data_IF_019394178810
#
_entry.id   IF_019394178810
#
_cell.length_a   1.000
_cell.length_b   1.000
_cell.length_c   1.000
_cell.angle_alpha   90.00
_cell.angle_beta   90.00
_cell.angle_gamma   90.00
#
_symmetry.space_group_name_H-M   'P 1'
#
loop_
_entity.id
_entity.type
_entity.pdbx_description
1 polymer ?
#
# COMPACT_ATOMS: atom_id res chain seq x y z
N UNK A 1 -17.61 -65.09 16.01
CA UNK A 1 -16.41 -64.07 15.89
C UNK A 1 -16.39 -63.39 14.92
N UNK A 2 -17.14 -62.37 14.64
CA UNK A 2 -16.78 -60.89 14.90
C UNK A 2 -15.81 -60.52 14.35
N UNK A 3 -16.10 -60.12 13.13
CA UNK A 3 -16.15 -58.34 13.19
C UNK A 3 -15.68 -57.88 11.34
N UNK A 4 -16.84 -57.24 10.72
CA UNK A 4 -16.94 -55.71 10.65
C UNK A 4 -15.47 -54.66 9.86
N UNK A 5 -15.98 -54.72 8.92
CA UNK A 5 -16.26 -53.31 8.17
C UNK A 5 -15.13 -52.42 8.45
N UNK A 6 -15.03 -51.67 6.84
CA UNK A 6 -14.29 -50.37 7.18
C UNK A 6 -13.87 -49.78 5.69
N UNK A 7 -15.11 -48.83 5.16
CA UNK A 7 -15.10 -48.34 4.03
C UNK A 7 -13.99 -47.08 3.29
N UNK A 8 -13.61 -47.82 2.62
CA UNK A 8 -12.56 -46.81 1.89
C UNK A 8 -13.37 -45.75 0.49
N UNK A 9 -13.96 -44.46 1.28
CA UNK A 9 -14.67 -43.86 0.52
C UNK A 9 -12.68 -42.33 0.54
N UNK A 10 -12.48 -42.68 -0.55
CA UNK A 10 -11.60 -41.78 -1.27
C UNK A 10 -12.59 -40.92 -1.89
N UNK A 11 -12.63 -39.91 -0.99
CA UNK A 11 -13.30 -38.40 -2.16
C UNK A 11 -12.00 -37.98 -1.47
N UNK A 12 -11.03 -37.98 -2.32
CA UNK A 12 -10.12 -36.78 -2.93
C UNK A 12 -10.74 -35.37 -2.96
N UNK A 13 -10.82 -34.96 -1.83
CA UNK A 13 -11.15 -33.42 -2.01
C UNK A 13 -10.06 -32.73 -3.07
N UNK A 14 -10.14 -32.35 -3.75
CA UNK A 14 -9.62 -31.37 -4.66
C UNK A 14 -8.85 -30.03 -3.95
N UNK A 15 -7.78 -29.86 -3.80
CA UNK A 15 -7.41 -28.76 -2.87
C UNK A 15 -7.37 -27.80 -4.14
N UNK A 16 -8.45 -27.69 -4.10
CA UNK A 16 -8.52 -25.83 -5.06
C UNK A 16 -7.96 -25.12 -4.01
N UNK A 17 -6.73 -24.68 -4.13
CA UNK A 17 -5.76 -23.59 -3.75
C UNK A 17 -6.73 -22.21 -3.84
N UNK A 18 -7.42 -22.07 -1.82
CA UNK A 18 -8.55 -20.84 -2.06
C UNK A 18 -7.81 -19.63 -2.49
N UNK A 19 -8.05 -18.65 -3.43
CA UNK A 19 -7.43 -17.82 -3.51
C UNK A 19 -7.84 -16.75 -1.99
N UNK A 20 -6.83 -16.21 -1.23
CA UNK A 20 -7.07 -15.42 -0.30
C UNK A 20 -7.39 -14.07 -0.75
N UNK A 21 -7.87 -13.29 -0.58
CA UNK A 21 -8.36 -11.68 -0.52
C UNK A 21 -7.45 -10.82 0.86
N UNK A 22 -6.64 -9.91 0.63
CA UNK A 22 -5.98 -8.92 1.27
C UNK A 22 -6.96 -7.89 1.21
N UNK A 23 -7.24 -6.87 2.12
CA UNK A 23 -7.83 -5.30 1.94
C UNK A 23 -6.87 -4.98 2.83
N UNK A 24 -6.48 -3.54 2.32
CA UNK A 24 -5.36 -2.98 3.14
C UNK A 24 -5.25 -1.49 2.23
N UNK A 25 -4.17 -0.80 2.78
CA UNK A 25 -4.20 0.57 2.18
C UNK A 25 -2.73 0.26 1.13
N UNK A 26 -2.12 1.10 0.30
CA UNK A 26 -0.90 0.98 -0.39
C UNK A 26 0.15 1.21 0.50
N UNK A 27 0.19 2.12 1.54
CA UNK A 27 1.04 2.34 2.38
C UNK A 27 1.54 1.31 3.23
N UNK A 28 0.65 0.21 3.67
CA UNK A 28 0.78 -1.14 4.61
C UNK A 28 1.95 -2.05 3.68
N UNK A 29 1.50 -2.05 2.21
CA UNK A 29 2.35 -2.81 1.92
C UNK A 29 3.30 -2.30 1.29
N UNK A 30 3.60 -0.98 1.07
CA UNK A 30 4.65 0.04 0.91
C UNK A 30 5.60 -0.23 2.54
N UNK A 31 5.20 -0.13 3.42
CA UNK A 31 5.57 -0.43 4.68
C UNK A 31 6.65 -1.98 4.50
N UNK A 32 5.38 -2.72 4.23
CA UNK A 32 6.46 -4.81 4.24
C UNK A 32 7.52 -5.01 3.33
N UNK A 33 7.20 -3.81 2.24
CA UNK A 33 7.98 -4.04 0.87
C UNK A 33 9.49 -3.20 1.14
N UNK A 34 9.35 -2.23 2.25
CA UNK A 34 10.42 -1.51 2.32
C UNK A 34 11.22 -2.41 3.38
N UNK A 35 10.57 -3.61 4.19
CA UNK A 35 10.88 -3.61 5.39
C UNK A 35 12.20 -4.39 5.41
N UNK A 36 12.84 -5.14 4.60
CA UNK A 36 14.00 -5.49 4.35
C UNK A 36 15.67 -5.05 4.56
N UNK A 37 14.95 -3.58 3.84
CA UNK A 37 15.64 -2.60 3.99
C UNK A 37 15.54 -1.54 5.02
N UNK A 38 14.81 -1.86 5.81
CA UNK A 38 14.44 -0.69 6.70
C UNK A 38 15.87 -1.51 7.82
N UNK A 39 15.76 -0.07 8.46
CA UNK A 39 16.73 -0.24 9.68
C UNK A 39 17.09 1.18 10.93
N UNK A 40 16.07 1.79 10.64
CA UNK A 40 15.71 2.92 11.63
C UNK A 40 14.61 2.90 11.85
N UNK A 41 13.50 2.81 11.44
CA UNK A 41 11.65 2.81 11.66
C UNK A 41 11.02 1.73 12.11
N UNK A 42 10.69 1.61 13.26
CA UNK A 42 9.68 0.46 13.28
C UNK A 42 8.44 1.24 13.14
N UNK A 43 7.46 -0.16 12.46
CA UNK A 43 6.09 -0.19 12.20
C UNK A 43 5.51 -1.07 13.31
N UNK A 44 3.66 -0.88 12.87
CA UNK A 44 2.69 -1.71 13.46
C UNK A 44 1.93 -1.79 12.33
N UNK A 45 0.92 -3.43 12.42
CA UNK A 45 0.33 -3.69 11.29
C UNK A 45 -1.08 -4.43 12.52
N UNK A 46 -2.06 -3.96 11.91
CA UNK A 46 -3.16 -4.71 12.92
C UNK A 46 -3.81 -5.37 11.60
N UNK A 47 -4.00 -6.58 12.23
CA UNK A 47 -4.78 -7.56 11.08
C UNK A 47 -5.72 -8.28 11.12
N UNK A 48 -6.68 -8.30 10.72
CA UNK A 48 -7.97 -9.16 11.57
C UNK A 48 -8.61 -10.48 10.36
N UNK A 49 -9.08 -11.73 10.42
CA UNK A 49 -9.48 -12.30 10.00
C UNK A 49 -10.72 -13.22 9.58
N UNK A 50 -11.64 -13.06 8.83
CA UNK A 50 -13.05 -13.43 8.67
C UNK A 50 -12.96 -13.65 6.82
N UNK A 51 -13.80 -15.49 7.10
CA UNK A 51 -14.48 -16.03 5.58
C UNK A 51 -13.21 -15.67 4.77
N UNK A 52 -12.10 -16.38 5.09
CA UNK A 52 -10.58 -16.55 4.57
C UNK A 52 -10.13 -14.96 3.65
N UNK A 53 -10.71 -14.25 4.41
CA UNK A 53 -9.80 -12.83 3.57
C UNK A 53 -9.41 -12.13 4.87
N UNK A 54 -8.44 -11.45 4.61
CA UNK A 54 -7.33 -10.49 5.34
C UNK A 54 -7.77 -8.90 5.58
N UNK A 55 -7.75 -8.61 6.67
CA UNK A 55 -8.29 -7.15 6.60
C UNK A 55 -6.76 -6.68 7.38
N UNK A 56 -6.27 -5.81 6.78
CA UNK A 56 -5.01 -5.11 7.30
C UNK A 56 -4.84 -3.87 7.05
N UNK A 57 -4.50 -2.93 8.09
CA UNK A 57 -4.36 -1.73 8.32
C UNK A 57 -3.34 -1.42 8.99
N UNK A 58 -2.41 -0.34 9.01
CA UNK A 58 -0.94 0.11 9.53
C UNK A 58 -1.30 1.63 10.16
N UNK A 59 0.06 2.07 10.82
CA UNK A 59 -0.27 3.35 11.49
C UNK A 59 -0.84 4.27 11.03
N UNK A 60 -1.99 4.93 11.02
CA UNK A 60 -2.76 6.31 10.63
C UNK A 60 -2.38 7.52 10.35
N UNK A 61 -1.44 8.24 9.37
CA UNK A 61 -1.07 9.17 9.08
C UNK A 61 -1.25 10.87 9.42
N UNK A 62 -2.76 10.57 9.95
CA UNK A 62 -2.83 11.93 10.22
C UNK A 62 -2.27 12.50 11.20
N UNK A 63 -1.52 12.31 11.99
CA UNK A 63 -0.87 12.36 13.05
C UNK A 63 0.70 13.37 12.85
N UNK A 64 0.86 13.33 11.81
CA UNK A 64 2.58 14.28 11.10
C UNK A 64 2.71 14.17 10.16
N UNK A 65 1.55 15.65 10.38
CA UNK A 65 1.10 16.37 9.12
C UNK A 65 2.53 17.41 8.70
N UNK A 66 3.29 17.64 8.83
CA UNK A 66 4.95 19.02 8.62
C UNK A 66 5.12 19.32 7.02
N UNK A 67 4.74 18.52 5.85
CA UNK A 67 5.50 18.83 4.93
C UNK A 67 4.72 19.63 3.79
N UNK A 68 4.98 20.93 4.13
CA UNK A 68 5.00 22.28 3.19
C UNK A 68 5.22 22.50 1.87
N UNK A 69 6.44 21.82 2.00
CA UNK A 69 6.74 21.65 0.75
C UNK A 69 6.81 21.03 -0.54
N UNK A 70 6.53 19.52 0.14
CA UNK A 70 5.75 19.16 -1.37
C UNK A 70 4.01 19.30 -1.33
N UNK A 71 3.57 19.86 -0.69
CA UNK A 71 2.03 20.34 -1.15
C UNK A 71 2.07 21.50 -1.73
N UNK A 72 3.09 22.33 -1.12
CA UNK A 72 3.69 23.68 -2.23
C UNK A 72 3.88 22.96 -3.89
N UNK A 73 4.78 22.14 -4.00
CA UNK A 73 5.55 21.34 -5.61
C UNK A 73 4.20 21.03 -5.86
N UNK A 74 3.00 20.00 -5.38
CA UNK A 74 2.00 19.95 -5.89
C UNK A 74 1.33 20.62 -6.74
N UNK A 75 1.01 22.22 -5.59
CA UNK A 75 -0.05 23.05 -6.43
C UNK A 75 0.70 23.46 -7.74
N UNK A 76 2.41 23.98 -7.65
CA UNK A 76 3.21 24.55 -8.22
C UNK A 76 3.04 23.52 -9.96
N UNK A 77 2.16 22.74 -9.88
CA UNK A 77 2.83 21.49 -10.91
C UNK A 77 1.28 21.08 -11.69
N UNK A 78 0.22 21.06 -10.99
CA UNK A 78 -0.88 20.53 -10.93
C UNK A 78 -2.27 21.07 -11.21
N UNK A 79 -2.86 21.10 -11.85
CA UNK A 79 -4.38 22.22 -12.39
C UNK A 79 -5.58 21.30 -12.42
N UNK A 80 -6.48 21.66 -11.95
CA UNK A 80 -7.73 21.17 -11.92
C UNK A 80 -8.10 20.38 -13.35
N UNK A 81 -7.56 21.18 -14.07
CA UNK A 81 -8.04 20.79 -15.95
C UNK A 81 -7.15 21.13 -16.37
N UNK A 82 -6.59 19.94 -17.69
CA UNK A 82 -5.38 19.99 -18.42
C UNK A 82 -5.54 21.40 -19.92
N UNK A 83 -6.67 22.16 -19.96
CA UNK A 83 -6.74 23.53 -19.85
C UNK A 83 -6.35 24.68 -19.61
N UNK A 84 -6.09 24.68 -17.93
CA UNK A 84 -5.40 25.77 -17.64
C UNK A 84 -4.53 25.42 -16.68
N UNK A 85 -3.75 26.28 -16.26
CA UNK A 85 -2.67 26.30 -15.14
C UNK A 85 -2.59 26.64 -13.88
N UNK A 86 -1.83 25.72 -13.00
CA UNK A 86 -2.09 25.50 -12.00
C UNK A 86 -2.45 27.02 -11.00
N UNK A 87 -3.40 27.02 -9.78
CA UNK A 87 -3.89 27.99 -9.01
C UNK A 87 -2.89 28.08 -8.27
N UNK A 88 -2.17 29.04 -7.92
CA UNK A 88 -0.68 29.00 -6.76
C UNK A 88 -1.38 30.13 -5.63
N UNK A 89 -2.23 30.63 -6.12
CA UNK A 89 -2.48 32.12 -5.04
C UNK A 89 -2.65 31.76 -3.46
N UNK A 90 -4.05 30.01 -3.81
CA UNK A 90 -4.58 29.74 -2.57
C UNK A 90 -3.31 28.95 -1.90
N UNK A 91 -4.04 28.39 -0.05
CA UNK A 91 -3.45 27.67 0.24
C UNK A 91 -3.72 26.32 0.34
N UNK A 92 -2.06 25.28 -0.03
CA UNK A 92 -2.56 24.23 -0.20
C UNK A 92 -4.00 23.68 0.47
N UNK A 93 -5.20 23.02 0.13
CA UNK A 93 -6.24 21.86 0.66
C UNK A 93 -5.64 20.89 1.01
N UNK A 94 -5.10 20.51 1.80
CA UNK A 94 -4.56 19.36 2.63
C UNK A 94 -5.59 18.32 3.43
N UNK A 95 -7.34 18.53 3.17
CA UNK A 95 -8.47 17.94 3.67
C UNK A 95 -8.55 17.10 2.22
N UNK A 96 -8.49 17.34 1.28
CA UNK A 96 -8.29 16.63 -0.09
C UNK A 96 -7.90 15.78 -0.47
N UNK A 97 -8.02 14.79 -0.48
CA UNK A 97 -7.15 13.36 -0.90
C UNK A 97 -7.91 12.63 -2.13
N UNK A 98 -7.00 12.70 -3.47
CA UNK A 98 -7.59 11.61 -4.20
C UNK A 98 -6.84 10.49 -4.45
N UNK A 99 -7.79 9.14 -3.93
CA UNK A 99 -7.41 7.99 -4.10
C UNK A 99 -8.17 6.89 -4.82
N UNK A 100 -7.12 5.89 -5.81
CA UNK A 100 -7.31 5.21 -6.52
C UNK A 100 -7.53 3.70 -5.94
N UNK A 101 -8.58 3.17 -6.16
CA UNK A 101 -8.40 1.41 -5.59
C UNK A 101 -7.77 0.85 -6.59
N UNK A 102 -6.86 -0.27 -6.15
CA UNK A 102 -6.13 -1.16 -7.24
C UNK A 102 -6.32 -2.80 -6.43
N UNK A 103 -6.30 -3.42 -7.79
CA UNK A 103 -6.38 -4.69 -7.38
C UNK A 103 -4.97 -5.51 -8.28
N UNK A 104 -4.29 -6.64 -7.39
CA UNK A 104 -3.63 -6.54 -7.90
C UNK A 104 -3.32 -8.74 -7.27
N UNK A 105 -2.35 -8.64 -7.99
CA UNK A 105 -1.94 -10.46 -7.53
C UNK A 105 -0.58 -10.40 -7.39
N UNK A 106 -0.24 -11.71 -6.07
CA UNK A 106 0.67 -12.22 -5.61
C UNK A 106 0.73 -13.28 -4.94
N UNK A 107 1.32 -14.42 -6.28
CA UNK A 107 0.90 -15.63 -5.93
C UNK A 107 -0.86 -16.30 -5.81
N UNK A 108 -1.22 -16.84 -4.54
CA UNK A 108 -2.51 -17.04 -4.62
C UNK A 108 -3.40 -15.85 -3.58
N UNK A 109 -2.99 -14.73 -3.31
CA UNK A 109 -3.29 -13.66 -2.65
C UNK A 109 -3.56 -12.57 -3.77
N UNK A 110 -4.95 -12.49 -3.72
CA UNK A 110 -5.25 -10.97 -4.50
C UNK A 110 -5.80 -9.80 -3.44
N UNK A 111 -4.99 -8.66 -3.90
CA UNK A 111 -4.83 -7.61 -2.97
C UNK A 111 -5.70 -6.84 -3.65
N UNK A 112 -6.59 -6.05 -2.27
CA UNK A 112 -7.49 -4.66 -2.92
C UNK A 112 -7.24 -4.07 -2.59
N UNK A 113 -6.67 -2.80 -2.75
CA UNK A 113 -5.91 -1.64 -1.71
C UNK A 113 -6.32 -0.24 -2.21
N UNK A 114 -6.63 0.72 -1.27
CA UNK A 114 -6.14 2.03 -1.83
C UNK A 114 -5.32 3.14 -1.72
N UNK A 115 -4.69 3.64 -2.85
CA UNK A 115 -3.79 4.65 -2.96
C UNK A 115 -3.72 6.17 -3.05
N UNK A 116 -3.18 6.78 -2.89
CA UNK A 116 -3.28 8.06 -2.75
C UNK A 116 -2.73 8.25 -4.19
N UNK A 117 -3.48 9.06 -5.20
CA UNK A 117 -2.72 9.45 -6.75
C UNK A 117 -2.86 11.09 -6.76
N UNK A 118 -1.52 11.71 -7.53
CA UNK A 118 -1.46 13.06 -7.48
C UNK A 118 -1.60 13.16 -8.80
N UNK A 119 -1.68 12.81 -10.03
CA UNK A 119 -2.29 13.48 -11.23
C UNK A 119 -1.83 12.43 -12.14
N UNK A 120 -2.86 13.02 -13.29
CA UNK A 120 -2.61 12.29 -14.69
C UNK A 120 -2.10 13.47 -15.43
N UNK A 121 -1.54 12.76 -16.71
CA UNK A 121 -1.39 13.73 -17.87
C UNK A 121 -1.98 13.30 -18.79
N UNK A 122 -2.68 14.39 -18.81
CA UNK A 122 -4.06 14.35 -20.50
C UNK A 122 -4.34 15.57 -21.37
N UNK A 123 -4.31 15.47 -22.22
CA UNK A 123 -4.99 16.52 -23.04
C UNK A 123 -6.47 16.99 -22.92
N UNK A 124 -7.00 16.35 -22.42
CA UNK A 124 -8.76 15.93 -21.95
C UNK A 124 -8.83 16.53 -20.64
N UNK A 125 -10.30 16.80 -20.33
CA UNK A 125 -10.65 16.52 -18.93
C UNK A 125 -10.88 15.32 -18.96
N UNK A 126 -11.19 14.25 -17.75
CA UNK A 126 -11.48 12.92 -17.04
C UNK A 126 -12.83 13.70 -16.49
N UNK A 127 -13.96 13.31 -17.11
CA UNK A 127 -15.58 13.38 -16.95
C UNK A 127 -15.97 12.79 -15.77
N UNK A 128 -15.07 11.26 -15.62
CA UNK A 128 -16.18 10.33 -15.19
C UNK A 128 -14.77 9.39 -14.39
N UNK A 129 -14.35 9.59 -13.29
CA UNK A 129 -13.69 8.32 -12.26
C UNK A 129 -14.02 7.61 -11.85
N UNK A 130 -15.80 7.23 -12.30
CA UNK A 130 -16.68 6.04 -11.81
C UNK A 130 -16.47 4.77 -13.20
N UNK A 131 -15.41 5.15 -14.36
CA UNK A 131 -15.28 4.57 -15.19
C UNK A 131 -13.73 3.34 -14.99
N UNK A 132 -13.69 2.48 -14.21
CA UNK A 132 -13.04 2.07 -13.79
C UNK A 132 -12.24 1.24 -14.96
N UNK A 133 -12.53 1.22 -16.60
CA UNK A 133 -11.55 0.53 -17.69
C UNK A 133 -11.54 2.13 -18.74
N UNK A 134 -11.15 3.52 -18.12
CA UNK A 134 -11.30 4.59 -18.51
C UNK A 134 -10.19 5.14 -17.54
N UNK A 135 -10.31 4.99 -16.46
CA UNK A 135 -8.98 4.95 -15.58
C UNK A 135 -8.08 4.15 -15.67
N UNK A 136 -7.82 2.46 -16.19
CA UNK A 136 -7.07 1.74 -16.10
C UNK A 136 -5.56 2.59 -17.79
N UNK A 137 -6.53 3.31 -18.41
CA UNK A 137 -5.81 4.08 -19.76
C UNK A 137 -5.53 5.12 -19.01
N UNK A 138 -5.34 5.79 -17.98
CA UNK A 138 -4.94 6.74 -17.92
C UNK A 138 -3.47 6.89 -17.34
N UNK A 139 -2.73 7.93 -17.99
CA UNK A 139 -1.33 7.75 -17.21
C UNK A 139 -1.25 8.97 -16.06
N UNK A 140 -1.29 7.56 -15.38
CA UNK A 140 -1.18 8.46 -13.96
C UNK A 140 0.53 8.61 -13.55
N UNK A 141 0.73 10.07 -12.78
CA UNK A 141 2.28 10.62 -12.49
C UNK A 141 2.27 10.82 -11.34
N UNK A 142 3.55 10.73 -10.35
CA UNK A 142 3.90 11.11 -9.21
C UNK A 142 5.13 12.23 -9.48
N UNK A 143 4.66 13.27 -8.40
CA UNK A 143 5.79 14.11 -7.71
C UNK A 143 6.51 14.22 -6.80
N UNK A 144 7.55 14.31 -7.11
CA UNK A 144 8.25 13.90 -5.54
C UNK A 144 9.79 15.03 -5.21
N UNK A 145 9.80 15.48 -4.11
CA UNK A 145 11.14 16.23 -3.32
C UNK A 145 12.21 15.79 -3.09
N UNK A 146 13.73 16.14 -3.40
CA UNK A 146 14.53 15.79 -2.57
C UNK A 146 15.32 17.10 -2.56
N UNK A 147 16.58 16.57 -1.33
CA UNK A 147 17.51 18.12 -1.35
C UNK A 147 18.84 17.61 -2.35
N UNK A 148 18.90 18.72 -2.79
CA UNK A 148 20.11 18.73 -4.25
C UNK A 148 21.04 17.80 -3.55
N UNK A 149 21.72 18.18 -2.08
CA UNK A 149 22.81 17.71 -1.43
C UNK A 149 22.83 16.41 -0.53
N UNK A 150 21.62 16.33 -0.95
CA UNK A 150 21.36 14.96 0.10
C UNK A 150 22.12 13.65 0.19
N UNK A 151 22.56 12.95 0.75
CA UNK A 151 23.42 11.96 0.94
C UNK A 151 23.13 10.93 0.19
N UNK A 152 23.87 9.96 -0.71
CA UNK A 152 23.64 8.98 -1.20
C UNK A 152 23.12 8.18 -0.71
N UNK A 153 23.28 7.40 0.35
CA UNK A 153 22.62 6.36 1.37
C UNK A 153 20.98 7.07 1.22
N UNK A 154 21.20 7.92 1.41
CA UNK A 154 19.20 8.39 1.63
C UNK A 154 19.11 8.50 0.41
N UNK A 155 19.70 9.24 -0.67
CA UNK A 155 18.93 9.32 -1.60
C UNK A 155 18.36 7.58 -2.01
N UNK A 156 19.20 6.43 -2.48
CA UNK A 156 19.12 5.20 -2.27
C UNK A 156 17.68 4.73 -1.85
N UNK A 157 17.52 5.10 -0.71
CA UNK A 157 16.26 4.76 0.39
C UNK A 157 15.03 5.81 -0.21
N UNK A 158 14.99 6.71 -0.28
CA UNK A 158 13.70 7.33 -1.00
C UNK A 158 13.55 6.55 -2.31
N UNK A 159 14.24 6.35 -2.97
CA UNK A 159 14.21 5.65 -4.41
C UNK A 159 13.49 4.70 -4.53
N UNK A 160 14.62 3.91 -3.13
CA UNK A 160 13.31 2.41 -3.24
C UNK A 160 12.13 2.68 -2.41
N UNK A 161 11.31 3.85 -2.02
CA UNK A 161 9.89 4.25 -1.56
C UNK A 161 9.60 4.52 -2.47
N UNK A 162 9.81 5.82 -3.37
CA UNK A 162 9.23 6.02 -4.47
C UNK A 162 9.16 5.00 -5.32
N UNK A 163 10.31 4.26 -6.07
CA UNK A 163 9.90 2.74 -6.23
C UNK A 163 8.78 2.11 -6.25
N UNK A 164 8.50 1.64 -5.00
CA UNK A 164 7.38 0.86 -4.39
C UNK A 164 6.50 1.81 -4.51
N UNK A 165 6.05 2.95 -4.38
CA UNK A 165 4.88 3.66 -4.54
C UNK A 165 4.06 3.61 -5.51
N UNK A 166 5.40 4.09 -6.70
CA UNK A 166 5.03 4.25 -7.93
C UNK A 166 4.15 3.05 -8.81
N UNK A 167 5.34 1.86 -8.12
CA UNK A 167 4.44 0.61 -8.83
C UNK A 167 3.37 -0.14 -8.36
N UNK A 168 3.09 0.54 -6.93
CA UNK A 168 1.91 -0.29 -6.30
C UNK A 168 0.54 0.68 -6.83
N UNK A 169 1.00 1.69 -7.68
CA UNK A 169 -0.06 2.49 -8.06
C UNK A 169 -0.21 2.60 -9.69
N UNK A 170 0.65 1.84 -10.14
CA UNK A 170 0.86 1.75 -11.72
C UNK A 170 1.27 3.21 -11.96
N UNK A 171 1.75 3.77 -11.60
CA UNK A 171 2.20 4.89 -12.33
C UNK A 171 4.01 4.79 -12.91
N UNK A 172 4.37 4.72 -13.89
CA UNK A 172 5.31 4.43 -14.87
C UNK A 172 6.36 5.91 -15.01
N UNK A 173 5.55 7.21 -14.52
CA UNK A 173 6.30 8.08 -14.51
C UNK A 173 6.29 9.37 -13.21
N UNK A 174 7.81 9.62 -12.68
CA UNK A 174 7.79 10.02 -11.51
C UNK A 174 9.34 11.40 -12.11
N UNK A 175 8.15 12.19 -11.54
CA UNK A 175 8.89 14.08 -11.58
C UNK A 175 9.62 14.46 -10.23
N UNK A 176 11.11 14.41 -10.14
CA UNK A 176 11.44 14.45 -9.16
C UNK A 176 12.22 16.62 -9.16
N UNK A 177 11.80 16.79 -8.07
CA UNK A 177 12.25 18.43 -8.00
C UNK A 177 13.24 18.23 -6.70
N UNK A 178 14.46 18.96 -7.24
CA UNK A 178 15.64 19.36 -6.11
C UNK A 178 15.82 20.30 -5.41
N UNK A 179 15.40 20.57 -4.58
CA UNK A 179 15.55 21.85 -3.62
C UNK A 179 16.85 21.99 -3.08
N UNK A 180 17.03 23.75 -2.98
CA UNK A 180 18.14 23.79 -2.16
C UNK A 180 18.21 23.95 -0.88
N UNK A 181 19.23 24.74 -0.01
CA UNK A 181 19.29 24.12 1.47
C UNK A 181 17.51 25.46 1.92
N UNK A 182 18.12 26.30 1.19
CA UNK A 182 16.45 27.56 1.32
C UNK A 182 15.36 27.05 0.64
N UNK A 183 15.35 25.91 0.66
CA UNK A 183 14.05 25.13 0.30
C UNK A 183 13.10 25.58 -1.56
N UNK A 184 14.28 26.00 -2.15
CA UNK A 184 13.97 26.79 -3.63
C UNK A 184 14.22 25.22 -4.53
N UNK A 185 13.67 25.24 -5.35
CA UNK A 185 13.54 24.65 -6.71
C UNK A 185 14.02 25.19 -7.94
N UNK A 186 15.50 25.39 -8.07
CA UNK A 186 15.71 26.51 -8.75
C UNK A 186 16.64 25.74 -9.99
N UNK A 187 16.80 24.33 -10.16
CA UNK A 187 17.01 22.78 -11.40
C UNK A 187 15.76 22.51 -12.06
N UNK A 188 15.77 22.41 -13.24
CA UNK A 188 14.67 21.74 -14.10
C UNK A 188 14.52 20.22 -12.68
N UNK A 189 12.82 20.35 -13.10
CA UNK A 189 12.28 18.99 -12.40
C UNK A 189 12.85 17.65 -13.39
N UNK A 190 13.52 16.73 -12.48
CA UNK A 190 13.91 15.35 -13.13
C UNK A 190 12.43 14.37 -13.62
N UNK A 191 12.46 14.28 -14.71
CA UNK A 191 11.56 13.26 -14.98
C UNK A 191 12.59 11.86 -14.58
N UNK A 192 11.92 10.97 -14.40
CA UNK A 192 12.48 9.46 -14.03
C UNK A 192 11.42 8.29 -14.12
N UNK A 193 11.81 7.47 -15.70
CA UNK A 193 10.92 6.23 -15.44
C UNK A 193 11.33 5.12 -14.42
N UNK A 194 10.12 4.89 -14.15
CA UNK A 194 9.70 3.84 -12.92
C UNK A 194 10.74 2.73 -13.11
N UNK A 195 10.65 2.49 -14.35
CA UNK A 195 10.84 1.29 -14.21
C UNK A 195 12.31 1.11 -14.66
N UNK A 196 13.24 2.11 -14.30
CA UNK A 196 14.92 2.05 -15.06
C UNK A 196 15.39 2.43 -13.11
N UNK A 197 14.65 3.14 -12.48
CA UNK A 197 15.04 3.14 -10.74
C UNK A 197 16.23 2.13 -10.02
N UNK A 198 15.72 0.63 -10.33
CA UNK A 198 16.13 -0.78 -9.62
C UNK A 198 17.30 -1.10 -10.73
N UNK A 199 17.94 -0.24 -11.66
CA UNK A 199 19.09 -0.66 -12.13
C UNK A 199 20.32 -0.50 -11.32
N UNK A 200 20.65 0.21 -10.80
CA UNK A 200 21.68 0.55 -10.19
C UNK A 200 21.65 0.85 -8.45
N UNK A 201 20.82 -0.33 -8.10
CA UNK A 201 19.94 0.14 -6.95
C UNK A 201 20.76 -1.27 -5.46
N UNK A 202 21.40 -0.65 -4.58
CA UNK A 202 21.60 -1.82 -3.68
C UNK A 202 20.73 -2.61 -3.16
N UNK A 203 18.99 -2.47 -3.10
CA UNK A 203 18.26 -2.96 -3.03
C UNK A 203 17.70 -3.75 -4.62
N UNK A 204 16.81 -4.95 -3.90
CA UNK A 204 16.24 -5.55 -5.06
C UNK A 204 15.23 -5.83 -5.33
N UNK A 205 13.67 -5.44 -6.24
CA UNK A 205 12.61 -5.94 -6.34
C UNK A 205 11.96 -7.07 -6.08
N UNK A 206 12.99 -7.65 -6.46
CA UNK A 206 12.86 -9.67 -5.83
C UNK A 206 12.10 -9.60 -4.43
N UNK A 207 13.24 -8.77 -3.85
CA UNK A 207 14.10 -9.64 -2.39
C UNK A 207 12.06 -8.59 -1.90
N UNK A 208 11.53 -7.21 -1.98
CA UNK A 208 10.63 -6.74 -1.72
C UNK A 208 9.36 -7.45 -2.06
N UNK A 209 8.87 -7.95 -3.17
CA UNK A 209 7.85 -8.70 -3.74
C UNK A 209 8.34 -9.81 -2.65
N UNK A 210 8.76 -11.05 -2.38
CA UNK A 210 9.15 -11.98 -1.77
C UNK A 210 9.41 -12.05 0.07
N UNK A 211 9.67 -11.08 0.28
CA UNK A 211 9.22 -10.26 1.87
C UNK A 211 7.87 -10.50 1.93
N UNK A 212 7.32 -9.64 1.01
CA UNK A 212 5.81 -9.37 1.21
C UNK A 212 5.10 -10.76 0.78
N UNK A 213 5.57 -11.05 -0.37
CA UNK A 213 4.38 -12.67 -0.12
C UNK A 213 4.80 -13.41 1.07
N UNK A 214 6.12 -13.93 1.36
CA UNK A 214 6.29 -14.67 2.66
C UNK A 214 5.63 -14.16 3.97
N UNK A 215 5.65 -12.76 4.20
CA UNK A 215 4.67 -11.86 5.23
C UNK A 215 3.35 -12.43 5.29
N UNK A 216 2.58 -12.34 4.22
CA UNK A 216 1.62 -13.09 3.83
C UNK A 216 1.51 -14.38 4.48
N UNK A 217 2.08 -15.00 3.57
CA UNK A 217 2.12 -16.92 4.13
C UNK A 217 2.29 -16.65 5.71
N UNK A 218 3.11 -16.25 6.47
CA UNK A 218 2.94 -16.43 7.74
C UNK A 218 1.69 -15.44 8.46
N UNK A 219 1.18 -14.52 8.17
CA UNK A 219 -0.27 -14.15 8.62
C UNK A 219 -1.17 -15.08 8.82
N UNK A 220 -1.11 -15.46 7.11
CA UNK A 220 -2.12 -16.68 7.01
C UNK A 220 -2.37 -18.04 8.01
N UNK A 221 -0.68 -18.61 8.05
CA UNK A 221 -0.70 -19.77 9.10
C UNK A 221 -0.97 -19.56 10.47
N UNK A 222 -0.28 -17.92 11.16
CA UNK A 222 -0.75 -17.88 12.27
C UNK A 222 -2.04 -17.92 12.98
N UNK A 223 -2.73 -17.39 11.75
CA UNK A 223 -4.32 -16.96 11.91
C UNK A 223 -5.40 -17.81 10.94
N UNK A 224 -4.48 -19.16 10.84
CA UNK A 224 -5.55 -20.40 10.25
C UNK A 224 -6.79 -20.67 11.36
N UNK A 225 -6.60 -20.46 12.41
CA UNK A 225 -8.19 -21.07 13.44
C UNK A 225 -9.03 -19.58 13.56
N UNK A 226 -8.33 -18.46 12.64
CA UNK A 226 -9.00 -17.12 13.51
C UNK A 226 -10.30 -16.58 12.29
N UNK A 227 -11.69 -16.55 12.83
CA UNK A 227 -12.93 -16.47 11.58
C UNK A 227 -13.79 -15.37 12.61
N UNK A 228 -13.14 -14.25 12.75
CA UNK A 228 -13.59 -13.35 13.62
C UNK A 228 -12.92 -11.83 13.08
N UNK A 229 -14.29 -10.43 12.97
CA UNK A 229 -13.46 -9.32 12.68
C UNK A 229 -13.43 -8.91 13.21
N UNK A 230 -13.60 -8.73 15.10
CA UNK A 230 -12.74 -8.10 16.23
C UNK A 230 -11.67 -8.86 16.50
N UNK A 231 -11.49 -9.69 16.66
CA UNK A 231 -10.03 -10.41 16.74
C UNK A 231 -8.96 -9.67 15.57
N UNK A 232 -7.77 -9.44 16.75
CA UNK A 232 -7.39 -8.25 15.95
C UNK A 232 -5.39 -8.87 16.36
N UNK A 233 -4.74 -9.50 15.29
CA UNK A 233 -3.48 -9.44 15.36
C UNK A 233 -2.27 -8.49 15.49
N UNK A 234 -1.60 -8.09 16.16
CA UNK A 234 -0.91 -6.86 15.56
C UNK A 234 0.63 -7.24 15.84
N UNK A 235 0.75 -6.85 14.82
CA UNK A 235 2.33 -7.63 14.10
C UNK A 235 3.35 -6.41 14.74
N UNK A 236 4.32 -6.19 14.85
CA UNK A 236 5.45 -5.23 15.42
C UNK A 236 6.69 -5.42 14.72
N UNK A 237 7.12 -4.68 13.84
CA UNK A 237 8.42 -4.55 13.19
C UNK A 237 9.45 -3.55 13.94
N UNK A 238 10.43 -4.50 14.33
CA UNK A 238 11.79 -4.05 15.09
C UNK A 238 12.98 -3.44 14.37
N UNK A 239 13.25 -2.41 13.91
CA UNK A 239 14.21 -1.98 12.48
C UNK A 239 15.73 -2.40 13.13
N UNK A 240 16.08 -1.89 14.39
CA UNK A 240 16.81 -2.56 14.76
C UNK A 240 17.62 -3.92 15.12
N UNK A 241 16.24 -4.72 15.48
CA UNK A 241 16.77 -6.12 15.73
C UNK A 241 16.63 -7.21 14.80
N UNK A 242 15.89 -5.88 13.22
CA UNK A 242 15.72 -7.16 12.53
C UNK A 242 14.56 -8.25 12.44
N UNK A 243 13.51 -7.88 13.84
CA UNK A 243 12.59 -9.38 14.06
C UNK A 243 10.91 -8.16 13.69
N UNK A 244 10.50 -9.35 13.97
CA UNK A 244 9.02 -9.05 13.61
C UNK A 244 7.93 -9.86 14.86
N UNK A 245 7.52 -9.78 15.51
CA UNK A 245 6.63 -9.95 16.39
C UNK A 245 5.27 -9.87 16.29
N UNK A 246 4.38 -10.98 16.97
CA UNK A 246 2.80 -10.22 17.06
C UNK A 246 2.37 -10.63 18.39
N UNK A 247 1.14 -9.54 18.81
CA UNK A 247 0.15 -9.68 19.77
C UNK A 247 -0.94 -10.12 19.31
N UNK A 248 -1.79 -10.77 20.16
CA UNK A 248 -3.67 -10.82 20.08
C UNK A 248 -4.42 -10.41 20.78
N UNK A 249 -5.02 -9.76 20.46
CA UNK A 249 -6.19 -9.12 21.20
C UNK A 249 -7.77 -9.54 20.41
N UNK A 250 -8.19 -10.55 21.46
CA UNK A 250 -9.39 -11.61 20.97
C UNK A 250 -10.87 -10.26 21.39
N UNK A 251 -11.23 -10.61 20.56
CA UNK A 251 -12.69 -10.15 20.61
C UNK A 251 -12.70 -8.93 20.37
N UNK A 252 -13.61 -7.90 20.94
CA UNK A 252 -13.83 -6.58 20.68
C UNK A 252 -12.46 -5.35 21.59
N UNK A 253 -11.69 -4.32 21.37
CA UNK A 253 -10.98 -3.90 21.87
C UNK A 253 -10.33 -2.15 21.61
N UNK A 254 -9.37 -1.92 22.60
CA UNK A 254 -9.22 -0.75 21.53
C UNK A 254 -8.24 -0.57 20.13
N UNK A 255 -7.93 -1.94 19.97
CA UNK A 255 -6.94 -2.30 18.59
C UNK A 255 -8.15 -2.46 17.62
N UNK A 256 -9.54 -2.80 17.72
CA UNK A 256 -10.71 -3.27 16.66
C UNK A 256 -10.32 -2.17 15.93
N UNK A 257 -10.50 -2.25 14.53
CA UNK A 257 -10.01 -0.89 13.04
C UNK A 257 -11.37 -1.71 12.64
N UNK A 258 -12.07 -2.39 12.87
CA UNK A 258 -13.05 -2.52 11.88
C UNK A 258 -14.36 -1.83 12.02
N UNK A 259 -14.98 -0.74 11.59
CA UNK A 259 -15.97 0.01 11.67
C UNK A 259 -16.96 -1.11 12.12
N UNK A 260 -18.22 -1.17 12.97
CA UNK A 260 -19.06 -1.96 13.14
C UNK A 260 -20.37 -1.95 12.01
N UNK A 261 -20.71 -0.75 11.03
CA UNK A 261 -21.32 -0.68 10.18
C UNK A 261 -20.84 -1.52 9.40
N UNK A 262 -19.73 -1.58 8.57
CA UNK A 262 -18.85 -2.50 7.91
C UNK A 262 -19.47 -4.42 8.35
N UNK A 263 -18.56 -4.34 9.88
CA UNK A 263 -19.10 -5.71 10.13
C UNK A 263 -20.28 -6.12 9.77
N UNK A 264 -21.06 -4.93 10.36
CA UNK A 264 -22.46 -5.59 9.73
C UNK A 264 -23.11 -6.07 8.71
N UNK A 265 -22.49 -5.44 7.67
CA UNK A 265 -23.09 -5.06 5.93
C UNK A 265 -22.43 -6.81 5.77
N UNK A 266 -20.61 -6.87 6.37
CA UNK A 266 -20.27 -8.60 5.89
C UNK A 266 -20.90 -9.80 6.54
N UNK A 267 -20.94 -9.36 7.67
CA UNK A 267 -22.59 -10.35 8.17
C UNK A 267 -23.48 -10.48 7.48
N UNK A 268 -24.09 -9.65 6.81
CA UNK A 268 -25.46 -9.81 6.42
C UNK A 268 -25.11 -10.60 5.07
N UNK A 269 -24.30 -10.45 3.93
CA UNK A 269 -24.03 -10.64 2.65
C UNK A 269 -23.57 -12.26 3.17
N UNK A 270 -23.08 -13.02 4.15
CA UNK A 270 -22.51 -14.08 4.51
C UNK A 270 -23.52 -15.15 4.78
N UNK A 271 -24.82 -14.65 4.98
CA UNK A 271 -26.03 -15.38 5.71
C UNK A 271 -27.09 -15.49 4.56
N UNK A 272 -26.71 -15.06 3.38
CA UNK A 272 -27.76 -15.16 1.81
C UNK A 272 -26.71 -16.34 1.06
#
# INVERSE_FOLDING_TARGET
>A
MMSTEGSNCSNAVKNKHSTVKVYTGRRALTQIMEWPYENKYDFNLWISRYNNELYMTGVLSYLNNTCSHHDRLQQLLFSDSPDEIPNIDDIPNRTMGQSVLHQSKIGKYTLLYAGEAQGIISDKKIENFDDIDALDKCRFVFTKQLWKNLNPWVKQRKLLKFWIQSYLSNVDDLYVAYKNDDGNVTLPIEYIKVSTIPQEQFWKPSVSFGFLHYFLEQVEQAMSNVNCLDTVYEFTFKARDKTTSYKIYEGKSEKSFIPKKYSDFVNKENQI
#
